data_IF_435328731886
#
_entry.id   IF_435328731886
#
_cell.length_a   1.000
_cell.length_b   1.000
_cell.length_c   1.000
_cell.angle_alpha   90.00
_cell.angle_beta   90.00
_cell.angle_gamma   90.00
#
_symmetry.space_group_name_H-M   'P 1'
#
loop_
_entity.id
_entity.type
_entity.pdbx_description
1 polymer ?
#
# COMPACT_ATOMS: atom_id res chain seq x y z
N UNK A 1 -12.60 -2.97 -24.98
CA UNK A 1 -11.59 -2.09 -24.57
C UNK A 1 -11.60 -1.50 -23.35
N UNK A 2 -11.64 -2.37 -22.60
CA UNK A 2 -10.93 -2.16 -20.75
C UNK A 2 -10.42 -3.41 -20.47
N UNK A 3 -9.58 -3.87 -21.36
CA UNK A 3 -8.09 -4.72 -20.86
C UNK A 3 -6.81 -4.58 -20.28
N UNK A 4 -6.15 -3.65 -20.53
CA UNK A 4 -5.84 -2.86 -19.82
C UNK A 4 -5.51 -2.80 -18.16
N UNK A 5 -6.31 -2.43 -17.65
CA UNK A 5 -6.18 -2.21 -15.94
C UNK A 5 -6.12 -3.45 -15.76
N UNK A 6 -6.41 -4.96 -15.86
CA UNK A 6 -5.93 -5.93 -15.47
C UNK A 6 -4.85 -6.57 -15.85
N UNK A 7 -3.82 -5.91 -16.12
CA UNK A 7 -2.06 -6.18 -16.30
C UNK A 7 -1.36 -5.57 -15.79
N UNK A 8 -1.58 -4.12 -15.33
CA UNK A 8 -0.80 -3.75 -14.19
C UNK A 8 -1.09 -2.84 -13.27
N UNK A 9 -2.13 -3.24 -12.30
CA UNK A 9 -2.67 -2.63 -11.52
C UNK A 9 -1.68 -2.44 -10.09
N UNK A 10 -1.47 -1.00 -9.47
CA UNK A 10 -0.73 -0.49 -8.42
C UNK A 10 -0.58 -1.77 -7.63
N UNK A 11 0.75 -1.84 -7.38
CA UNK A 11 1.03 -3.20 -6.34
C UNK A 11 0.86 -2.76 -4.91
N UNK A 12 0.91 -3.54 -4.39
CA UNK A 12 0.34 -3.67 -2.48
C UNK A 12 1.08 -2.44 -2.29
N UNK A 13 0.60 -1.92 -1.14
CA UNK A 13 0.46 -0.95 -0.20
C UNK A 13 1.10 0.89 -1.29
N UNK A 14 0.92 0.72 -2.29
CA UNK A 14 0.76 1.47 -3.55
C UNK A 14 -0.28 2.00 -4.16
N UNK A 15 -0.51 2.96 -4.50
CA UNK A 15 -1.79 3.88 -5.07
C UNK A 15 -1.33 4.79 -6.55
N UNK A 16 -2.12 4.34 -7.30
CA UNK A 16 -1.67 5.11 -8.45
C UNK A 16 -3.12 6.17 -8.43
N UNK A 17 -2.87 7.62 -8.49
CA UNK A 17 -3.86 8.47 -8.40
C UNK A 17 -4.56 8.26 -10.14
N UNK A 18 -6.17 8.89 -10.20
CA UNK A 18 -6.73 8.01 -11.31
C UNK A 18 -6.11 9.21 -12.26
N UNK A 19 -5.60 8.47 -13.39
CA UNK A 19 -5.22 9.00 -14.86
C UNK A 19 -3.46 9.11 -14.70
N UNK A 20 -3.34 8.35 -13.41
CA UNK A 20 -1.36 7.77 -14.15
C UNK A 20 -1.56 6.73 -13.51
N UNK A 21 0.05 6.39 -14.39
CA UNK A 21 0.44 4.69 -13.68
C UNK A 21 1.46 5.13 -12.72
N UNK A 22 1.62 6.05 -12.09
CA UNK A 22 2.86 6.12 -11.14
C UNK A 22 2.61 5.54 -9.67
N UNK A 23 2.86 4.81 -9.22
CA UNK A 23 2.80 3.92 -8.14
C UNK A 23 2.96 5.01 -6.72
N UNK A 24 2.42 5.34 -5.96
CA UNK A 24 2.97 5.96 -4.81
C UNK A 24 2.77 5.20 -3.73
N UNK A 25 3.65 5.50 -2.49
CA UNK A 25 3.88 4.30 -1.54
C UNK A 25 2.37 4.85 -0.72
N UNK A 26 1.89 4.04 0.09
CA UNK A 26 1.04 4.65 1.09
C UNK A 26 1.65 5.50 2.37
N UNK A 27 1.27 6.37 2.64
CA UNK A 27 1.76 7.40 4.17
C UNK A 27 2.25 6.04 5.23
N UNK A 28 3.22 6.17 6.22
CA UNK A 28 3.21 5.55 7.25
C UNK A 28 2.30 6.04 8.24
N UNK A 29 1.78 4.65 8.72
CA UNK A 29 0.68 4.55 10.02
C UNK A 29 -0.50 3.84 9.04
N UNK A 30 -0.18 3.62 7.27
CA UNK A 30 -1.31 3.02 6.97
C UNK A 30 -0.57 2.24 6.19
N UNK A 31 -2.09 1.00 5.87
CA UNK A 31 -1.16 -0.19 4.37
C UNK A 31 -2.52 -0.44 4.07
N UNK A 32 -2.00 -1.35 2.99
CA UNK A 32 -3.08 -1.42 2.06
C UNK A 32 -2.55 -2.84 1.12
N UNK A 33 -3.66 -4.08 1.44
CA UNK A 33 -3.22 -5.36 1.44
C UNK A 33 -4.05 -5.66 -0.39
N UNK A 34 -4.71 -4.26 -1.26
CA UNK A 34 -5.55 -4.25 -2.05
C UNK A 34 -4.99 -3.60 -3.46
N UNK A 35 -4.02 -4.62 -4.60
CA UNK A 35 -3.71 -4.34 -5.42
C UNK A 35 -4.72 -3.39 -6.71
N UNK A 36 -4.96 -2.02 -6.15
CA UNK A 36 -5.92 -1.46 -6.92
C UNK A 36 -6.51 0.01 -6.25
N UNK A 37 -5.11 0.68 -5.83
CA UNK A 37 -5.37 2.29 -5.25
C UNK A 37 -5.61 3.00 -5.93
N UNK A 38 -6.45 3.80 -6.50
CA UNK A 38 -6.67 5.21 -7.17
C UNK A 38 -6.63 6.16 -6.57
N UNK A 39 -5.74 6.32 -5.01
CA UNK A 39 -5.59 7.18 -4.32
C UNK A 39 -4.86 7.26 -2.78
N UNK A 40 -4.51 8.31 -2.15
CA UNK A 40 -4.14 7.79 -0.77
C UNK A 40 -5.36 7.72 0.17
N UNK A 41 -6.24 8.46 -0.06
CA UNK A 41 -7.28 7.95 0.35
C UNK A 41 -7.62 6.61 0.90
N UNK A 42 -7.55 5.60 0.02
CA UNK A 42 -7.77 4.76 -0.19
C UNK A 42 -6.85 3.19 0.55
N UNK A 43 -6.08 4.16 1.32
CA UNK A 43 -4.93 3.08 2.29
C UNK A 43 -5.63 3.41 3.33
N UNK A 44 -5.75 2.01 4.03
CA UNK A 44 -6.10 1.80 5.23
C UNK A 44 -5.11 2.31 6.37
N UNK A 45 -5.97 2.51 7.75
CA UNK A 45 -5.23 3.13 8.83
C UNK A 45 -4.47 1.57 9.87
N UNK A 46 -3.37 1.73 10.00
CA UNK A 46 -2.90 0.34 10.41
C UNK A 46 -3.62 0.48 12.28
N UNK A 47 -4.54 0.26 12.65
CA UNK A 47 -5.20 0.33 13.85
C UNK A 47 -5.49 -0.94 14.93
N UNK A 48 -4.74 -1.80 14.85
CA UNK A 48 -4.09 -2.97 15.95
C UNK A 48 -2.90 -2.16 16.58
N UNK A 49 -3.45 -2.28 18.34
CA UNK A 49 -2.16 -2.48 19.09
C UNK A 49 -1.19 -3.48 19.11
N UNK A 50 0.17 -2.89 19.03
CA UNK A 50 1.27 -3.70 19.01
C UNK A 50 1.65 -3.86 17.42
N UNK A 51 0.95 -3.41 16.18
CA UNK A 51 1.24 -3.22 14.71
C UNK A 51 1.69 -2.11 14.02
N UNK A 52 2.45 -1.72 13.18
CA UNK A 52 3.00 -0.35 12.69
C UNK A 52 3.49 -0.47 11.52
N UNK A 53 2.85 0.43 10.48
CA UNK A 53 3.60 0.58 9.02
C UNK A 53 4.99 1.41 9.30
N UNK A 54 5.82 1.26 9.64
CA UNK A 54 7.62 1.50 9.79
C UNK A 54 8.00 2.37 7.99
N UNK A 55 7.31 1.77 7.03
CA UNK A 55 7.79 2.66 5.93
C UNK A 55 6.90 2.48 5.16
N UNK A 56 6.61 3.28 4.35
CA UNK A 56 5.49 3.87 3.38
C UNK A 56 5.49 2.77 2.34
N UNK A 57 4.55 2.35 1.38
CA UNK A 57 4.31 1.58 0.69
C UNK A 57 3.87 0.31 1.21
N UNK A 58 3.48 -0.20 2.83
CA UNK A 58 3.84 -1.30 3.06
C UNK A 58 2.27 -2.24 2.67
N UNK A 59 2.44 -3.36 2.10
CA UNK A 59 1.05 -4.22 1.85
C UNK A 59 0.35 -4.92 2.77
N UNK A 60 0.15 -4.41 4.19
CA UNK A 60 0.28 -5.02 5.36
C UNK A 60 0.50 -4.40 7.01
N UNK A 61 -0.21 -4.82 7.82
CA UNK A 61 0.45 -4.28 8.95
C UNK A 61 1.50 -4.73 9.54
N UNK A 62 2.71 -4.17 10.28
CA UNK A 62 3.35 -5.22 10.59
C UNK A 62 3.49 -5.36 12.03
N UNK A 63 3.70 -5.95 13.59
CA UNK A 63 3.51 -5.61 14.19
C UNK A 63 5.36 -5.90 14.66
N UNK A 64 5.04 -4.79 15.66
CA UNK A 64 6.20 -3.79 16.34
C UNK A 64 7.36 -5.07 16.73
N UNK A 65 8.15 -5.59 15.87
CA UNK A 65 8.80 -6.99 16.31
C UNK A 65 9.40 -8.22 15.51
N UNK A 66 8.32 -8.18 14.35
CA UNK A 66 8.50 -9.34 13.47
C UNK A 66 9.59 -9.49 12.43
N UNK A 67 9.86 -8.29 11.73
CA UNK A 67 11.30 -8.02 11.03
C UNK A 67 10.71 -7.10 9.91
N UNK A 68 11.90 -6.48 9.62
CA UNK A 68 12.29 -4.90 8.83
C UNK A 68 13.30 -5.78 8.18
N UNK A 69 13.29 -6.49 6.85
CA UNK A 69 14.38 -7.10 6.38
C UNK A 69 15.20 -5.88 5.69
N UNK A 70 16.89 -5.58 6.26
CA UNK A 70 17.40 -4.79 5.96
C UNK A 70 18.35 -5.46 5.18
N UNK A 71 18.79 -5.82 3.90
CA UNK A 71 20.25 -6.23 3.49
C UNK A 71 21.46 -5.52 3.60
#
# INVERSE_FOLDING_TARGET
GTESYHSHPCPVGHYCPAGTHSPRPCPLGTFRNSSQAGAAGECLPCCPAGTFSAQPGQAGCLPCGSSAFSP
#
